data_IF_747676708199
#
_entry.id   IF_747676708199
#
_cell.length_a   1.000
_cell.length_b   1.000
_cell.length_c   1.000
_cell.angle_alpha   90.00
_cell.angle_beta   90.00
_cell.angle_gamma   90.00
#
_symmetry.space_group_name_H-M   'P 1'
#
loop_
_entity.id
_entity.type
_entity.pdbx_description
1 polymer ?
#
# COMPACT_ATOMS: atom_id res chain seq x y z
N UNK A 1 18.09 -14.86 -4.38
CA UNK A 1 16.35 -15.00 -3.97
C UNK A 1 16.07 -16.14 -2.89
N UNK A 2 15.70 -16.13 -2.21
CA UNK A 2 14.72 -17.60 -1.60
C UNK A 2 13.32 -17.84 -2.51
N UNK A 3 12.88 -19.07 -2.03
CA UNK A 3 11.27 -19.24 -2.83
C UNK A 3 10.35 -17.96 -1.62
N UNK A 4 11.10 -18.15 -0.73
CA UNK A 4 9.72 -17.32 0.27
C UNK A 4 9.98 -15.82 0.27
N UNK A 5 11.60 -15.41 -0.36
CA UNK A 5 11.03 -13.90 -0.72
C UNK A 5 10.81 -13.55 -2.14
N UNK A 6 10.97 -14.75 -3.13
CA UNK A 6 9.91 -14.51 -4.57
C UNK A 6 8.78 -14.29 -4.15
N UNK A 7 8.07 -15.58 -3.06
CA UNK A 7 6.76 -15.14 -3.27
C UNK A 7 6.30 -13.74 -1.87
N UNK A 8 6.95 -13.25 -1.27
CA UNK A 8 6.84 -11.96 -0.95
C UNK A 8 6.83 -11.36 -1.69
N UNK A 9 7.98 -11.05 -2.15
CA UNK A 9 8.05 -9.74 -3.66
C UNK A 9 6.45 -9.66 -4.25
N UNK A 10 6.37 -11.09 -5.24
CA UNK A 10 4.96 -11.43 -5.60
C UNK A 10 4.03 -10.61 -4.96
N UNK A 11 3.72 -11.41 -3.74
CA UNK A 11 2.62 -11.04 -2.88
C UNK A 11 2.27 -9.04 -2.93
N UNK A 12 3.70 -8.95 -2.79
CA UNK A 12 3.56 -6.92 -2.45
C UNK A 12 3.30 -6.70 -4.05
N UNK A 13 3.95 -7.07 -5.05
CA UNK A 13 3.51 -6.70 -6.39
C UNK A 13 2.28 -6.39 -6.82
N UNK A 14 1.38 -7.97 -6.38
CA UNK A 14 -0.11 -7.77 -6.95
C UNK A 14 -0.59 -7.06 -6.22
N UNK A 15 -0.33 -6.56 -4.59
CA UNK A 15 -1.08 -5.90 -3.88
C UNK A 15 -0.90 -4.50 -4.38
N UNK A 16 0.14 -3.72 -4.89
CA UNK A 16 0.49 -2.71 -5.33
C UNK A 16 -0.16 -2.33 -6.87
N UNK A 17 -0.21 -3.63 -7.56
CA UNK A 17 -0.93 -3.59 -8.86
C UNK A 17 -2.59 -3.65 -8.51
N UNK A 18 -3.04 -3.67 -7.83
CA UNK A 18 -4.40 -3.60 -7.59
C UNK A 18 -4.65 -2.23 -6.88
N UNK A 19 -4.20 -1.50 -6.66
CA UNK A 19 -4.08 -0.30 -6.12
C UNK A 19 -4.27 0.77 -7.36
N UNK A 20 -3.38 0.33 -8.47
CA UNK A 20 -4.06 1.05 -9.73
C UNK A 20 -5.22 0.46 -10.63
N UNK A 21 -6.08 -0.35 -9.73
CA UNK A 21 -7.52 -0.48 -10.82
C UNK A 21 -8.18 0.85 -10.20
N UNK A 22 -9.00 0.77 -11.57
CA UNK A 22 -10.02 2.17 -11.61
C UNK A 22 -10.90 1.79 -10.71
N UNK A 23 -11.50 0.71 -9.74
CA UNK A 23 -12.08 0.04 -8.97
C UNK A 23 -11.81 0.46 -7.84
N UNK A 24 -10.46 0.73 -7.27
CA UNK A 24 -9.82 0.97 -6.34
C UNK A 24 -10.63 1.85 -5.41
N UNK A 25 -11.21 1.49 -3.84
CA UNK A 25 -11.89 2.70 -3.65
C UNK A 25 -10.83 3.47 -2.76
N UNK A 26 -11.52 4.97 -2.24
CA UNK A 26 -10.61 5.29 -1.09
C UNK A 26 -10.84 4.47 0.27
N UNK A 27 -9.89 3.97 1.21
CA UNK A 27 -9.46 3.43 2.11
C UNK A 27 -8.77 4.41 3.36
N UNK A 28 -9.48 4.07 4.11
CA UNK A 28 -8.59 4.40 5.84
C UNK A 28 -7.10 4.27 5.63
N UNK A 29 -6.04 4.71 6.64
CA UNK A 29 -4.79 4.23 6.32
C UNK A 29 -4.63 2.75 7.35
N UNK A 30 -5.32 2.60 7.88
CA UNK A 30 -5.62 1.24 8.79
C UNK A 30 -5.84 0.24 8.43
N UNK A 31 -6.52 0.40 6.98
CA UNK A 31 -6.63 -0.50 5.92
C UNK A 31 -5.67 -1.46 4.65
N UNK A 32 -4.42 -0.31 4.92
CA UNK A 32 -3.41 -0.47 4.33
C UNK A 32 -2.70 -1.92 5.59
N UNK A 33 -1.73 -2.57 5.08
CA UNK A 33 -1.10 -3.87 5.46
C UNK A 33 0.20 -2.62 6.66
N UNK A 34 0.00 -3.35 7.36
CA UNK A 34 0.74 -2.61 8.94
C UNK A 34 2.09 -2.83 7.84
N UNK A 35 2.93 -3.61 7.63
CA UNK A 35 4.16 -2.69 7.61
C UNK A 35 4.45 -1.65 6.20
N UNK A 36 3.49 -1.54 5.79
CA UNK A 36 3.37 -0.73 4.58
C UNK A 36 2.92 0.74 5.36
N UNK A 37 2.16 0.97 6.22
CA UNK A 37 1.61 2.04 6.96
C UNK A 37 2.15 3.70 6.97
N UNK A 38 3.37 2.72 7.47
CA UNK A 38 4.68 4.02 8.30
C UNK A 38 5.17 4.76 6.78
N UNK A 39 5.07 4.04 6.25
CA UNK A 39 5.76 5.15 4.32
C UNK A 39 4.43 5.41 3.64
N UNK A 40 3.51 4.66 4.00
CA UNK A 40 2.43 5.62 3.61
C UNK A 40 1.76 6.71 4.04
N UNK A 41 2.15 6.86 5.19
CA UNK A 41 2.01 7.50 6.66
C UNK A 41 3.02 8.98 6.05
N UNK A 42 4.50 8.49 5.53
CA UNK A 42 5.37 9.66 5.31
C UNK A 42 5.41 10.08 4.24
N UNK A 43 4.42 9.30 3.13
CA UNK A 43 3.94 9.62 1.70
C UNK A 43 2.72 10.68 2.12
N UNK A 44 1.85 10.73 2.68
CA UNK A 44 1.01 11.37 3.00
C UNK A 44 1.29 12.46 3.66
N UNK A 45 2.27 12.67 4.49
CA UNK A 45 3.08 14.70 5.09
C UNK A 45 3.43 15.36 4.53
N UNK A 46 2.93 14.95 3.03
CA UNK A 46 3.31 16.52 1.80
C UNK A 46 1.69 16.84 1.14
N UNK A 47 0.75 15.81 1.81
CA UNK A 47 -0.57 16.33 0.86
C UNK A 47 -1.63 16.28 1.44
N UNK A 48 -2.54 16.82 0.98
CA UNK A 48 -3.66 17.29 2.02
C UNK A 48 -4.29 16.08 2.35
N UNK A 49 -4.27 16.50 3.75
CA UNK A 49 -4.76 14.70 4.12
C UNK A 49 -6.30 15.10 4.61
N UNK A 50 -6.97 14.39 4.30
CA UNK A 50 -8.35 14.10 4.48
C UNK A 50 -9.21 13.41 5.34
N UNK A 51 -10.35 13.80 5.92
CA UNK A 51 -10.58 12.61 6.76
C UNK A 51 -12.28 12.32 6.27
N UNK A 52 -12.89 10.99 7.26
CA UNK A 52 -14.49 10.73 6.65
C UNK A 52 -14.96 11.31 7.68
N UNK A 53 -16.73 11.87 7.84
CA UNK A 53 -17.76 12.33 8.30
C UNK A 53 -17.29 11.54 10.27
N UNK A 54 -16.64 10.57 10.35
CA UNK A 54 -16.15 10.38 11.87
C UNK A 54 -14.78 10.84 12.29
N UNK A 55 -14.10 11.29 11.56
CA UNK A 55 -12.75 12.29 11.75
C UNK A 55 -11.72 11.33 11.22
N UNK A 56 -11.64 10.11 11.00
CA UNK A 56 -10.69 8.97 11.15
C UNK A 56 -10.13 9.60 9.38
N UNK A 57 -8.47 9.70 9.16
CA UNK A 57 -7.55 9.29 7.90
C UNK A 57 -7.96 8.79 7.20
N UNK A 58 -8.47 9.42 6.25
CA UNK A 58 -8.65 8.49 4.70
C UNK A 58 -7.67 9.13 3.30
N UNK A 59 -7.55 7.65 2.99
CA UNK A 59 -6.53 8.04 1.29
C UNK A 59 -7.60 7.83 0.04
N UNK A 60 -7.35 8.95 -0.65
CA UNK A 60 -7.99 8.93 -2.06
C UNK A 60 -7.40 7.94 -2.95
N UNK A 61 -8.38 7.42 -3.53
CA UNK A 61 -7.64 6.28 -4.58
C UNK A 61 -6.48 7.06 -5.48
N UNK A 62 -7.02 8.05 -5.86
CA UNK A 62 -5.71 8.58 -6.48
C UNK A 62 -4.42 8.92 -6.38
N UNK A 63 -4.38 9.13 -4.79
CA UNK A 63 -3.28 8.97 -4.19
C UNK A 63 -2.08 7.91 -3.47
N UNK A 64 -3.16 6.57 -3.72
CA UNK A 64 -2.37 4.82 -3.39
C UNK A 64 -2.06 4.66 -4.79
N UNK A 65 -2.82 5.32 -5.55
CA UNK A 65 -2.34 5.02 -7.04
C UNK A 65 -0.65 6.01 -7.51
N UNK A 66 -0.81 6.82 -6.62
CA UNK A 66 0.44 7.81 -7.40
C UNK A 66 1.61 6.92 -6.15
N UNK A 67 1.07 6.44 -5.25
CA UNK A 67 2.01 6.40 -4.26
C UNK A 67 2.70 4.67 -4.98
N UNK A 68 1.78 3.73 -5.38
CA UNK A 68 1.53 2.34 -5.76
C UNK A 68 2.62 2.22 -7.18
N UNK A 69 2.46 3.44 -7.61
CA UNK A 69 3.41 3.77 -9.04
C UNK A 69 4.97 3.94 -8.83
N UNK A 70 4.83 4.78 -7.34
CA UNK A 70 6.47 5.16 -6.97
C UNK A 70 6.84 4.44 -6.64
N UNK A 71 6.44 3.16 -5.84
CA UNK A 71 6.90 1.93 -5.02
C UNK A 71 7.22 1.25 -6.22
N UNK A 72 5.87 1.01 -7.41
CA UNK A 72 6.59 -0.29 -9.45
C UNK A 72 7.71 0.32 -9.36
N UNK A 73 7.80 2.06 -9.73
CA UNK A 73 8.96 1.95 -10.35
C UNK A 73 10.25 3.00 -9.69
N UNK A 74 10.40 2.65 -8.89
CA UNK A 74 11.96 2.58 -7.61
C UNK A 74 12.04 4.39 -7.21
N UNK A 75 11.05 5.00 -7.21
CA UNK A 75 10.79 6.30 -6.83
C UNK A 75 11.22 6.60 -5.60
N UNK A 76 10.55 5.20 -4.90
CA UNK A 76 11.41 4.53 -3.47
C UNK A 76 10.68 4.79 -1.89
N UNK A 77 10.60 3.86 -2.03
CA UNK A 77 10.38 3.83 0.04
C UNK A 77 11.70 4.71 0.45
N UNK A 78 10.91 5.20 1.60
CA UNK A 78 12.34 6.02 2.57
C UNK A 78 13.35 4.82 3.02
N UNK A 79 12.48 3.96 3.45
CA UNK A 79 13.89 2.78 3.86
C UNK A 79 13.59 1.35 3.03
N UNK A 80 14.63 0.53 2.89
CA UNK A 80 13.88 -1.04 2.26
C UNK A 80 12.87 -1.45 3.31
N UNK A 81 12.38 -1.86 2.56
CA UNK A 81 11.44 -3.20 2.99
C UNK A 81 11.58 -4.08 2.89
N UNK A 82 12.14 -4.89 4.70
CA UNK A 82 12.20 -6.08 4.30
C UNK A 82 11.31 -7.01 4.39
N UNK A 83 11.73 -8.26 3.02
CA UNK A 83 10.60 -8.61 2.84
C UNK A 83 9.99 -9.75 3.89
N UNK A 84 11.09 -10.13 4.06
CA UNK A 84 10.82 -10.88 5.82
C UNK A 84 9.43 -10.98 6.95
N UNK A 85 9.50 -9.44 6.48
CA UNK A 85 8.66 -8.86 7.90
C UNK A 85 7.52 -8.88 7.63
N UNK A 86 6.86 -8.84 5.79
CA UNK A 86 5.67 -8.81 5.69
C UNK A 86 4.74 -9.84 5.70
N UNK A 87 3.47 -9.71 6.48
CA UNK A 87 2.23 -10.35 6.52
C UNK A 87 1.84 -10.70 5.07
N UNK A 88 2.21 -11.42 4.73
CA UNK A 88 1.47 -12.32 3.46
C UNK A 88 0.28 -12.35 3.70
N UNK A 89 -0.43 -12.61 4.23
CA UNK A 89 -1.78 -13.35 4.52
C UNK A 89 -2.81 -11.89 4.23
N UNK A 90 -2.05 -10.66 5.24
CA UNK A 90 -3.21 -9.55 5.17
C UNK A 90 -2.75 -9.06 3.65
N UNK A 91 -1.33 -9.13 3.11
CA UNK A 91 -1.22 -8.49 1.77
C UNK A 91 -2.55 -9.04 0.76
N UNK A 92 -2.28 -10.08 0.56
CA UNK A 92 -3.57 -11.17 0.01
C UNK A 92 -5.06 -10.63 0.28
N UNK A 93 -5.30 -10.33 1.49
CA UNK A 93 -6.77 -10.29 1.97
C UNK A 93 -7.04 -8.29 1.48
N UNK A 94 -6.07 -7.36 1.78
CA UNK A 94 -6.07 -6.29 0.94
C UNK A 94 -5.74 -6.27 -0.24
N UNK A 95 -5.28 -7.14 -1.42
CA UNK A 95 -5.59 -7.30 -2.59
C UNK A 95 -6.98 -7.52 -3.26
N UNK A 96 -7.66 -8.70 -2.22
CA UNK A 96 -8.58 -9.38 -2.37
C UNK A 96 -9.84 -8.15 -2.54
N UNK A 97 -9.64 -6.96 -1.53
CA UNK A 97 -10.61 -6.21 -1.19
C UNK A 97 -10.52 -5.19 -2.60
N UNK A 98 -9.21 -4.77 -3.34
CA UNK A 98 -9.77 -3.94 -4.25
C UNK A 98 -10.04 -4.49 -5.48
N UNK A 99 -10.17 -5.42 -5.72
CA UNK A 99 -10.37 -6.10 -7.14
C UNK A 99 -11.88 -6.68 -7.39
#
# INVERSE_FOLDING_TARGET
MTSASQAAYQTLRDYLNSLLLPTCPDQPLAEAPMALQPELAAFLRGITGYADETGRPMIYATDLAAWARDLIHGAGLAAPLPLATLDLTALRMATRRQA
#
